data_IF_052913049640
#
_entry.id   IF_052913049640
#
_cell.length_a   1.000
_cell.length_b   1.000
_cell.length_c   1.000
_cell.angle_alpha   90.00
_cell.angle_beta   90.00
_cell.angle_gamma   90.00
#
_symmetry.space_group_name_H-M   'P 1'
#
loop_
_entity.id
_entity.type
_entity.pdbx_description
1 polymer ?
#
# COMPACT_ATOMS: atom_id res chain seq x y z
N UNK A 1 -0.83 -13.98 -18.38
CA UNK A 1 -0.06 -13.48 -18.87
C UNK A 1 1.26 -13.21 -18.45
N UNK A 2 2.46 -13.25 -19.37
CA UNK A 2 3.60 -14.30 -19.16
C UNK A 2 4.81 -12.98 -17.79
N UNK A 3 4.90 -13.41 -16.73
CA UNK A 3 5.59 -12.40 -15.94
C UNK A 3 6.90 -12.71 -16.31
N UNK A 4 7.67 -11.82 -16.70
CA UNK A 4 8.78 -11.10 -17.42
C UNK A 4 9.51 -10.60 -15.88
N UNK A 5 10.41 -11.89 -15.69
CA UNK A 5 11.44 -11.48 -14.59
C UNK A 5 12.48 -10.72 -15.42
N UNK A 6 12.48 -9.61 -14.49
CA UNK A 6 13.81 -8.93 -15.25
C UNK A 6 14.96 -9.29 -13.85
N UNK A 7 16.35 -9.80 -14.58
CA UNK A 7 17.61 -10.20 -14.17
C UNK A 7 18.37 -8.91 -14.11
N UNK A 8 17.62 -7.83 -12.95
CA UNK A 8 19.08 -6.81 -13.31
C UNK A 8 20.32 -7.33 -12.23
N UNK A 9 21.42 -7.56 -13.18
CA UNK A 9 23.01 -8.03 -13.24
C UNK A 9 23.66 -6.98 -12.78
N UNK A 10 23.49 -6.96 -11.50
CA UNK A 10 24.25 -5.88 -10.47
C UNK A 10 25.82 -6.66 -11.08
N UNK A 11 26.70 -5.69 -11.74
CA UNK A 11 27.77 -5.65 -11.54
C UNK A 11 28.83 -5.47 -10.23
N UNK A 12 29.28 -6.42 -9.41
CA UNK A 12 30.31 -6.18 -8.43
C UNK A 12 31.39 -5.70 -8.91
N UNK A 13 31.71 -4.37 -8.81
CA UNK A 13 32.71 -3.29 -8.97
C UNK A 13 33.95 -3.69 -8.05
N UNK A 14 34.65 -4.83 -7.78
CA UNK A 14 35.74 -4.73 -6.57
C UNK A 14 36.88 -3.75 -7.25
N UNK A 15 37.04 -2.75 -6.81
CA UNK A 15 38.32 -1.64 -6.48
C UNK A 15 38.96 -2.04 -6.12
N UNK A 16 39.65 -2.54 -5.34
CA UNK A 16 41.09 -2.67 -4.61
C UNK A 16 41.65 -1.00 -4.47
N UNK A 17 41.39 -0.35 -3.05
CA UNK A 17 42.32 1.04 -2.91
C UNK A 17 43.78 0.60 -2.43
N UNK A 18 44.59 0.87 -3.18
CA UNK A 18 46.03 1.03 -2.82
C UNK A 18 47.00 2.32 -2.90
N UNK A 19 46.52 2.95 -1.92
CA UNK A 19 47.35 4.24 -1.53
C UNK A 19 48.73 4.07 -0.27
N UNK A 20 49.55 4.54 -1.18
CA UNK A 20 50.75 4.90 -0.32
C UNK A 20 51.81 6.14 -0.12
N UNK A 21 51.34 7.02 0.75
CA UNK A 21 51.74 8.18 1.05
C UNK A 21 51.61 8.20 2.71
N UNK A 22 52.84 8.10 3.37
CA UNK A 22 53.12 8.44 4.86
C UNK A 22 52.66 9.63 6.06
N UNK A 23 52.18 9.40 6.60
CA UNK A 23 52.73 10.25 8.31
C UNK A 23 51.55 9.61 8.87
N UNK A 24 52.85 8.84 10.31
CA UNK A 24 52.26 8.89 11.16
C UNK A 24 51.59 8.99 12.30
N UNK A 25 50.27 9.66 12.06
CA UNK A 25 49.66 9.42 13.18
C UNK A 25 49.26 8.32 13.85
N UNK A 26 48.91 8.05 15.30
CA UNK A 26 49.05 6.98 15.85
C UNK A 26 47.21 7.01 16.12
N UNK A 27 46.43 6.21 14.97
CA UNK A 27 45.27 6.51 15.16
C UNK A 27 44.98 5.44 16.64
N UNK A 28 44.76 6.63 17.82
CA UNK A 28 44.24 6.29 18.97
C UNK A 28 42.21 6.03 19.36
N UNK A 29 41.89 5.03 19.08
CA UNK A 29 40.87 4.47 19.15
C UNK A 29 40.16 3.01 18.97
N UNK A 30 39.99 2.32 19.93
CA UNK A 30 38.26 0.86 19.37
C UNK A 30 37.18 1.62 19.23
N UNK A 31 36.67 3.39 18.94
CA UNK A 31 35.85 3.57 18.43
C UNK A 31 35.91 4.61 17.29
N UNK A 32 35.06 3.80 16.31
CA UNK A 32 34.98 4.75 15.26
C UNK A 32 34.28 5.38 15.25
N UNK A 33 34.62 6.73 13.76
CA UNK A 33 33.80 7.79 13.68
C UNK A 33 34.01 7.62 12.59
N UNK A 34 32.17 8.03 11.73
CA UNK A 34 31.66 8.22 10.44
C UNK A 34 32.05 9.61 10.73
N UNK A 35 32.51 9.58 9.15
CA UNK A 35 32.97 11.11 8.41
C UNK A 35 31.92 11.01 6.83
N UNK A 36 31.28 12.64 7.02
CA UNK A 36 30.18 12.49 5.43
C UNK A 36 30.95 11.77 4.77
N UNK A 37 30.55 11.75 3.59
CA UNK A 37 30.80 10.95 2.48
C UNK A 37 31.15 12.09 1.44
N UNK A 38 32.01 12.11 0.68
CA UNK A 38 32.49 12.86 -0.32
C UNK A 38 31.65 13.32 -1.27
N UNK A 39 30.58 12.55 -2.05
CA UNK A 39 29.27 12.24 -2.64
C UNK A 39 27.89 12.67 -2.34
N UNK A 40 27.80 13.86 -2.07
CA UNK A 40 26.13 14.35 -1.84
C UNK A 40 25.22 13.72 -2.65
N UNK A 41 24.12 12.96 -1.86
CA UNK A 41 23.09 12.66 -2.41
C UNK A 41 22.35 13.85 -1.89
N UNK A 42 21.04 13.99 -3.24
CA UNK A 42 20.29 14.98 -3.15
C UNK A 42 18.55 14.11 -3.37
N UNK A 43 17.97 13.74 -2.80
CA UNK A 43 16.73 13.12 -2.75
C UNK A 43 15.62 13.90 -3.47
N UNK A 44 15.40 13.28 -4.62
CA UNK A 44 13.77 13.73 -4.88
C UNK A 44 12.32 12.95 -4.36
N UNK A 45 12.17 12.27 -3.94
CA UNK A 45 11.53 11.65 -2.99
C UNK A 45 10.91 11.40 -1.60
N UNK A 46 12.43 11.68 -0.90
CA UNK A 46 12.42 11.60 0.47
C UNK A 46 13.21 12.10 1.45
N UNK A 47 13.17 11.99 2.58
CA UNK A 47 14.23 12.86 3.56
C UNK A 47 14.51 11.82 4.64
N UNK A 48 15.40 11.56 5.06
CA UNK A 48 15.67 10.75 6.37
C UNK A 48 14.83 10.86 7.99
N UNK A 49 13.95 10.53 8.05
CA UNK A 49 13.42 11.15 9.25
C UNK A 49 14.36 10.88 10.44
N UNK A 50 14.74 9.53 10.19
CA UNK A 50 15.04 9.04 11.84
C UNK A 50 16.30 7.32 11.30
N UNK A 51 16.92 7.66 12.46
CA UNK A 51 17.45 6.53 12.27
C UNK A 51 17.52 5.00 13.45
N UNK A 52 17.14 3.96 13.22
CA UNK A 52 17.07 2.98 14.47
C UNK A 52 18.21 1.93 14.60
N UNK A 53 18.70 1.79 15.70
CA UNK A 53 19.31 0.36 15.52
C UNK A 53 18.54 -0.52 15.97
N UNK A 54 18.38 -1.73 15.31
CA UNK A 54 17.96 -2.23 15.44
C UNK A 54 18.09 -4.11 15.59
N UNK A 55 19.42 -3.66 15.72
CA UNK A 55 20.88 -5.00 16.38
C UNK A 55 20.70 -5.99 17.09
N UNK A 56 20.14 -7.22 17.45
CA UNK A 56 19.95 -8.08 18.53
C UNK A 56 21.04 -7.70 19.49
N UNK A 57 22.41 -7.60 19.08
CA UNK A 57 23.35 -6.85 19.81
C UNK A 57 24.29 -5.96 19.35
N UNK A 58 23.50 -4.74 20.24
CA UNK A 58 23.90 -3.25 19.98
C UNK A 58 25.36 -2.92 20.67
N UNK A 59 26.35 -3.55 21.68
CA UNK A 59 27.76 -3.30 22.56
C UNK A 59 28.68 -2.79 21.65
N UNK A 60 29.14 -3.73 20.43
CA UNK A 60 30.25 -3.55 19.55
C UNK A 60 29.21 -3.37 18.43
N UNK A 61 30.45 -3.59 17.29
CA UNK A 61 30.12 -3.64 16.01
C UNK A 61 30.59 -5.06 15.12
N UNK A 62 31.65 -5.44 16.19
CA UNK A 62 32.27 -6.78 16.02
C UNK A 62 33.60 -6.63 16.26
N UNK A 63 34.41 -6.95 16.16
CA UNK A 63 35.82 -6.98 16.93
C UNK A 63 37.31 -7.97 15.81
N UNK A 64 38.10 -6.50 16.15
CA UNK A 64 39.38 -5.65 15.44
C UNK A 64 40.77 -6.21 16.03
N UNK A 65 41.60 -6.90 15.08
CA UNK A 65 43.21 -6.82 15.68
C UNK A 65 43.62 -5.22 15.88
N UNK A 66 44.11 -5.22 17.02
CA UNK A 66 44.63 -3.35 17.55
C UNK A 66 46.43 -3.73 17.67
N UNK A 67 46.90 -4.57 18.40
CA UNK A 67 48.16 -4.76 18.67
C UNK A 67 49.26 -5.83 17.89
N UNK A 68 50.24 -5.09 17.62
CA UNK A 68 51.31 -6.11 16.51
C UNK A 68 52.09 -6.66 17.83
N UNK A 69 51.88 -6.72 18.73
CA UNK A 69 52.95 -7.58 19.87
C UNK A 69 51.75 -8.71 20.44
N UNK A 70 50.92 -8.93 20.67
CA UNK A 70 50.05 -9.89 20.51
C UNK A 70 48.46 -9.97 19.93
N UNK A 71 48.00 -10.91 18.67
CA UNK A 71 47.28 -10.62 17.98
C UNK A 71 45.64 -10.91 19.37
N UNK A 72 45.53 -10.08 19.76
CA UNK A 72 44.32 -10.08 20.54
C UNK A 72 43.17 -8.86 19.62
N UNK A 73 41.93 -9.57 19.68
CA UNK A 73 41.07 -9.01 19.13
C UNK A 73 40.35 -7.72 20.06
N UNK A 74 39.90 -6.90 19.79
CA UNK A 74 38.81 -5.79 20.68
C UNK A 74 38.02 -5.85 19.34
N UNK A 75 36.75 -5.59 20.88
CA UNK A 75 35.60 -4.94 20.52
C UNK A 75 35.44 -3.30 20.17
N UNK A 76 35.19 -3.07 18.56
CA UNK A 76 34.71 -2.24 17.76
C UNK A 76 33.74 -1.71 18.02
N UNK A 77 33.51 -0.58 18.25
CA UNK A 77 32.36 0.50 18.69
C UNK A 77 32.41 1.70 17.41
N UNK A 78 31.12 1.90 17.52
CA UNK A 78 30.92 3.56 16.87
C UNK A 78 31.06 4.59 17.80
N UNK A 79 31.43 5.63 17.84
CA UNK A 79 31.06 6.89 18.96
C UNK A 79 29.86 7.06 18.73
N UNK A 80 29.24 7.05 20.09
CA UNK A 80 27.60 7.73 20.43
C UNK A 80 27.27 6.48 20.04
N UNK A 81 26.98 5.32 19.38
CA UNK A 81 26.48 4.30 19.54
C UNK A 81 26.32 4.14 17.75
N UNK A 82 25.54 3.19 16.97
CA UNK A 82 24.97 3.26 15.69
C UNK A 82 24.15 3.93 15.07
N UNK A 83 23.29 3.76 15.89
CA UNK A 83 21.76 4.78 15.72
C UNK A 83 22.57 6.00 15.60
N UNK A 84 23.22 6.94 16.32
CA UNK A 84 23.94 8.34 16.26
C UNK A 84 25.01 8.35 15.13
N UNK A 85 25.48 7.25 15.00
CA UNK A 85 27.08 7.70 14.09
C UNK A 85 26.57 7.33 12.59
N UNK A 86 25.55 6.43 12.46
CA UNK A 86 25.01 6.67 11.11
C UNK A 86 24.04 7.47 10.86
N UNK A 87 23.30 8.11 11.91
CA UNK A 87 22.88 9.39 11.58
C UNK A 87 23.38 10.59 11.18
N UNK A 88 24.81 10.90 11.44
CA UNK A 88 25.86 11.81 11.96
C UNK A 88 26.22 11.79 10.13
N UNK A 89 26.60 10.22 10.28
CA UNK A 89 26.83 10.47 8.39
C UNK A 89 26.46 10.56 7.51
N UNK A 90 24.53 10.44 7.60
CA UNK A 90 23.73 10.66 6.78
C UNK A 90 23.50 11.99 6.62
N UNK A 91 23.69 12.70 7.54
CA UNK A 91 22.93 14.24 7.85
C UNK A 91 24.33 14.73 6.71
N UNK A 92 25.35 14.57 6.62
CA UNK A 92 26.57 15.29 5.99
C UNK A 92 26.07 14.67 4.64
N UNK A 93 25.60 13.50 4.23
CA UNK A 93 25.81 13.11 3.06
C UNK A 93 24.77 12.72 2.10
N UNK A 94 23.59 13.26 3.14
CA UNK A 94 22.03 13.27 2.21
C UNK A 94 21.60 14.84 2.40
N UNK A 95 21.14 15.18 1.49
CA UNK A 95 20.27 16.86 1.66
C UNK A 95 18.75 16.45 1.94
N UNK A 96 18.87 17.49 3.36
CA UNK A 96 17.41 17.00 4.22
C UNK A 96 16.29 17.58 3.49
N UNK A 97 15.09 17.57 2.29
CA UNK A 97 13.75 18.38 2.01
C UNK A 97 12.58 17.52 2.71
N UNK A 98 12.37 18.42 3.86
CA UNK A 98 11.38 18.17 4.62
C UNK A 98 9.69 17.82 4.10
N UNK A 99 9.65 18.50 2.73
CA UNK A 99 8.40 17.90 1.76
C UNK A 99 8.10 17.16 1.44
N UNK A 100 9.29 16.17 1.56
CA UNK A 100 9.61 14.56 0.95
C UNK A 100 8.89 13.80 1.74
N UNK A 101 8.87 12.42 1.40
CA UNK A 101 8.45 11.15 1.90
C UNK A 101 9.28 11.49 3.44
N UNK A 102 8.85 10.64 4.43
CA UNK A 102 10.04 10.58 5.73
C UNK A 102 10.08 9.16 5.46
N UNK A 103 11.57 9.02 6.03
CA UNK A 103 11.73 7.55 5.88
C UNK A 103 12.51 7.75 6.98
N UNK A 104 12.21 6.21 8.01
CA UNK A 104 13.30 5.98 9.06
C UNK A 104 14.36 4.53 8.20
N UNK A 105 15.38 4.56 8.27
CA UNK A 105 16.13 3.71 8.63
C UNK A 105 16.51 3.32 9.39
N UNK A 106 16.23 1.30 9.61
CA UNK A 106 16.22 0.36 10.81
C UNK A 106 18.02 -0.12 10.24
N UNK A 107 19.07 0.24 11.53
CA UNK A 107 19.83 -0.66 10.80
C UNK A 107 19.95 -2.37 11.46
N UNK A 108 19.92 -3.16 10.88
CA UNK A 108 19.38 -4.80 10.85
C UNK A 108 20.67 -5.10 11.16
N UNK A 109 21.92 -5.12 10.61
CA UNK A 109 23.53 -5.41 10.69
C UNK A 109 24.05 -4.86 10.57
N UNK A 110 25.25 -4.63 10.91
CA UNK A 110 26.18 -3.96 11.01
C UNK A 110 27.59 -4.67 11.84
N UNK A 111 28.27 -5.13 11.11
CA UNK A 111 29.32 -6.09 11.59
C UNK A 111 30.68 -6.26 10.92
N UNK A 112 31.95 -6.19 11.58
CA UNK A 112 33.32 -6.12 11.36
C UNK A 112 34.00 -6.94 11.76
N UNK A 113 34.44 -8.49 10.87
CA UNK A 113 35.00 -9.15 11.01
C UNK A 113 36.53 -9.32 10.51
N UNK A 114 37.50 -9.53 11.35
CA UNK A 114 39.00 -9.34 10.64
C UNK A 114 39.65 -11.12 10.83
N UNK A 115 40.61 -11.37 9.90
CA UNK A 115 40.94 -12.14 9.93
C UNK A 115 42.25 -12.03 9.23
N UNK A 116 43.39 -12.75 10.35
CA UNK A 116 45.21 -12.31 9.82
C UNK A 116 45.27 -12.69 8.31
N UNK A 117 45.85 -11.68 7.56
CA UNK A 117 46.23 -12.45 6.49
C UNK A 117 48.30 -12.37 6.02
N UNK A 118 48.75 -12.36 5.19
CA UNK A 118 50.12 -12.83 5.21
C UNK A 118 50.94 -11.30 5.11
N UNK A 119 52.32 -11.55 5.72
CA UNK A 119 53.19 -10.19 5.99
C UNK A 119 52.70 -9.13 6.95
N UNK A 120 52.13 -9.64 8.19
CA UNK A 120 51.24 -8.64 9.09
C UNK A 120 50.32 -7.78 8.83
N UNK A 121 49.50 -8.52 7.51
CA UNK A 121 47.98 -7.59 7.19
C UNK A 121 46.96 -7.95 7.96
N UNK A 122 45.98 -7.34 8.03
CA UNK A 122 44.81 -7.82 8.39
C UNK A 122 43.62 -7.81 6.84
N UNK A 123 42.81 -8.72 6.96
CA UNK A 123 41.92 -8.72 6.09
C UNK A 123 40.43 -8.87 6.93
N UNK A 124 40.00 -7.67 6.66
CA UNK A 124 38.63 -7.48 6.77
C UNK A 124 37.47 -7.62 6.19
N UNK A 125 35.91 -7.45 6.94
CA UNK A 125 34.96 -7.96 6.06
C UNK A 125 33.84 -7.17 6.54
N UNK A 126 33.29 -6.56 6.05
CA UNK A 126 32.01 -5.84 7.07
C UNK A 126 30.68 -5.84 5.95
N UNK A 127 29.54 -6.14 6.80
CA UNK A 127 28.77 -7.37 6.88
C UNK A 127 27.32 -6.20 7.39
N UNK A 128 26.64 -5.72 6.03
CA UNK A 128 25.36 -4.26 6.50
C UNK A 128 24.23 -5.12 5.99
N UNK A 129 22.89 -4.85 6.76
CA UNK A 129 21.98 -4.98 6.69
C UNK A 129 21.08 -3.56 7.24
N UNK A 130 20.36 -2.57 6.26
CA UNK A 130 19.89 -1.65 6.38
C UNK A 130 18.29 -1.91 5.74
N UNK A 131 17.62 -1.67 6.91
CA UNK A 131 15.44 -1.63 6.44
C UNK A 131 14.65 -0.22 6.37
N UNK A 132 14.82 0.13 5.04
CA UNK A 132 14.36 1.14 4.76
C UNK A 132 12.48 1.28 4.97
N UNK A 133 12.08 1.96 5.76
CA UNK A 133 10.28 2.14 5.97
C UNK A 133 10.21 3.43 5.95
N UNK A 134 8.62 3.38 5.23
CA UNK A 134 8.20 4.93 5.35
C UNK A 134 7.33 5.11 6.57
N UNK A 135 7.54 6.50 6.96
CA UNK A 135 6.69 6.47 8.04
C UNK A 135 5.54 7.61 8.10
N UNK A 136 4.32 6.71 8.35
CA UNK A 136 2.93 7.46 8.44
C UNK A 136 2.54 7.16 9.71
N UNK A 137 1.23 6.97 10.05
CA UNK A 137 0.26 6.73 11.03
C UNK A 137 1.35 5.28 11.64
N UNK A 138 1.64 4.46 10.62
CA UNK A 138 2.55 2.75 11.15
C UNK A 138 4.03 2.82 10.38
N UNK A 139 4.56 2.12 10.88
CA UNK A 139 5.43 2.09 9.55
C UNK A 139 5.12 0.83 8.54
N UNK A 140 5.74 1.62 7.27
CA UNK A 140 5.65 0.68 6.06
C UNK A 140 6.68 0.31 5.78
N UNK A 141 6.79 -0.82 5.49
CA UNK A 141 8.15 -1.17 4.96
C UNK A 141 8.08 -1.23 3.24
N UNK A 142 9.54 -0.58 3.03
CA UNK A 142 9.61 -0.64 1.40
C UNK A 142 10.63 -1.54 1.33
N UNK A 143 11.89 -1.57 1.61
CA UNK A 143 13.03 -2.68 1.21
C UNK A 143 13.73 -3.16 2.37
N UNK A 144 14.36 -4.15 2.00
CA UNK A 144 15.81 -4.52 2.88
C UNK A 144 16.96 -4.23 1.98
N UNK A 145 18.03 -3.83 2.02
CA UNK A 145 19.47 -3.48 1.36
C UNK A 145 20.12 -4.45 2.41
N UNK A 146 20.86 -5.03 1.42
CA UNK A 146 22.16 -6.42 1.94
C UNK A 146 23.10 -5.51 1.35
N UNK A 147 24.49 -5.23 2.15
CA UNK A 147 25.62 -4.81 1.84
C UNK A 147 26.54 -5.14 2.16
N UNK A 148 27.75 -4.57 2.10
CA UNK A 148 29.03 -4.25 2.31
C UNK A 148 30.26 -3.89 1.80
N UNK A 149 31.88 -4.40 2.40
CA UNK A 149 32.95 -4.07 1.91
C UNK A 149 33.49 -5.15 2.73
N UNK A 150 34.95 -5.49 1.70
CA UNK A 150 35.82 -6.36 2.38
C UNK A 150 37.42 -5.03 1.93
N UNK A 151 38.18 -5.00 3.40
CA UNK A 151 39.25 -3.95 3.05
C UNK A 151 40.62 -5.29 3.79
N UNK A 152 41.58 -4.65 2.62
CA UNK A 152 42.38 -4.85 3.81
C UNK A 152 43.75 -3.63 4.61
N UNK A 153 44.53 -4.53 5.68
CA UNK A 153 44.90 -3.17 6.47
C UNK A 153 46.33 -3.70 7.24
N UNK A 154 47.22 -2.56 7.44
CA UNK A 154 48.33 -2.80 8.65
C UNK A 154 47.93 -2.85 9.57
N UNK A 155 48.37 -3.43 10.54
CA UNK A 155 48.05 -2.98 12.08
C UNK A 155 48.12 -1.34 12.45
N UNK A 156 47.31 -1.07 13.42
CA UNK A 156 47.04 0.48 13.65
C UNK A 156 47.13 1.74 12.56
N UNK A 157 46.41 0.98 11.30
CA UNK A 157 45.52 2.26 10.34
C UNK A 157 44.08 2.08 10.29
N UNK A 158 43.62 2.31 11.68
CA UNK A 158 41.99 2.16 11.65
C UNK A 158 41.21 2.90 10.85
N UNK A 159 41.69 4.21 9.95
CA UNK A 159 41.38 4.81 9.29
C UNK A 159 40.21 3.66 7.87
N UNK A 160 40.73 2.77 7.53
CA UNK A 160 40.47 1.99 6.07
C UNK A 160 39.14 1.37 6.85
N UNK A 161 39.13 0.99 7.78
CA UNK A 161 37.74 0.54 8.67
C UNK A 161 37.18 1.49 8.15
N UNK A 162 36.79 2.90 8.71
CA UNK A 162 35.62 3.91 8.68
C UNK A 162 35.43 4.22 7.26
N UNK A 163 36.55 4.01 6.20
CA UNK A 163 36.30 4.44 4.94
C UNK A 163 35.46 3.04 4.64
N UNK A 164 35.76 2.00 4.53
CA UNK A 164 35.36 0.63 3.92
C UNK A 164 33.57 0.85 3.91
N UNK A 165 33.30 1.30 6.14
CA UNK A 165 32.20 1.33 6.27
C UNK A 165 31.09 2.52 5.60
N UNK A 166 31.62 3.51 5.60
CA UNK A 166 31.34 4.74 4.65
C UNK A 166 30.94 4.34 3.51
N UNK A 167 31.67 3.80 3.00
CA UNK A 167 31.67 3.26 1.29
C UNK A 167 30.23 2.34 1.47
N UNK A 168 30.04 1.56 2.29
CA UNK A 168 29.26 0.31 2.31
C UNK A 168 27.93 1.20 2.91
N UNK A 169 27.49 2.22 3.58
CA UNK A 169 26.61 2.72 3.89
C UNK A 169 25.84 4.03 3.03
N UNK A 170 27.21 4.42 1.76
CA UNK A 170 26.71 5.50 0.68
C UNK A 170 26.49 4.53 -0.21
N UNK A 171 26.90 3.39 -0.48
CA UNK A 171 26.30 2.39 -1.55
C UNK A 171 24.90 2.20 -1.26
N UNK A 172 24.32 1.91 -0.12
CA UNK A 172 22.74 1.36 0.68
C UNK A 172 22.03 2.86 0.61
N UNK A 173 22.19 4.02 0.76
CA UNK A 173 21.30 4.74 0.62
C UNK A 173 21.58 5.95 -1.10
N UNK A 174 22.45 5.56 -1.41
CA UNK A 174 22.66 5.42 -3.43
C UNK A 174 21.30 4.66 -3.96
N UNK A 175 21.66 3.19 -3.41
CA UNK A 175 20.63 2.29 -4.02
C UNK A 175 19.66 2.43 -3.63
N UNK A 176 19.06 2.87 -2.55
CA UNK A 176 17.63 3.10 -1.91
C UNK A 176 16.98 4.58 -2.65
N UNK A 177 18.09 5.40 -2.74
CA UNK A 177 17.61 7.10 -3.43
C UNK A 177 17.19 6.49 -4.91
N UNK A 178 17.93 5.69 -5.37
CA UNK A 178 17.37 5.07 -7.36
C UNK A 178 16.39 4.30 -6.88
N UNK A 179 16.12 3.37 -6.33
CA UNK A 179 14.64 2.39 -5.89
C UNK A 179 13.93 2.99 -5.66
N UNK A 180 13.78 3.89 -4.98
CA UNK A 180 12.69 4.66 -4.26
C UNK A 180 12.34 5.89 -5.72
N UNK A 181 13.37 6.65 -6.80
CA UNK A 181 12.66 7.09 -7.81
C UNK A 181 12.00 6.36 -8.79
N UNK A 182 12.77 5.22 -8.99
CA UNK A 182 12.21 4.32 -9.85
C UNK A 182 10.70 3.61 -9.32
N UNK A 183 10.62 3.58 -8.33
CA UNK A 183 9.11 3.52 -7.83
C UNK A 183 8.16 3.89 -7.54
N UNK A 184 8.24 5.37 -6.79
CA UNK A 184 7.50 6.70 -6.46
C UNK A 184 6.30 6.69 -7.75
N UNK A 185 6.76 6.65 -8.91
CA UNK A 185 5.24 6.37 -10.11
C UNK A 185 4.49 5.43 -10.13
N UNK A 186 4.48 4.07 -9.33
CA UNK A 186 4.28 3.08 -9.65
C UNK A 186 3.70 2.19 -8.33
N UNK A 187 4.96 1.92 -7.15
CA UNK A 187 4.61 1.73 -6.38
C UNK A 187 3.14 2.14 -5.00
N UNK A 188 2.08 0.96 -4.91
CA UNK A 188 1.29 1.78 -4.12
C UNK A 188 1.48 1.83 -2.60
N UNK A 189 2.88 1.48 -2.25
CA UNK A 189 3.08 2.37 -0.62
C UNK A 189 3.63 3.56 -0.75
N UNK A 190 3.90 3.53 -2.20
CA UNK A 190 4.17 5.81 -2.25
C UNK A 190 3.64 6.58 -2.99
N UNK A 191 2.36 5.35 -3.62
CA UNK A 191 1.13 6.50 -3.78
C UNK A 191 1.26 7.80 -3.02
N UNK A 192 0.90 9.03 -3.57
CA UNK A 192 0.32 10.54 -2.62
C UNK A 192 -0.99 10.60 -2.36
N UNK A 193 -1.77 10.39 -3.69
CA UNK A 193 -3.33 10.36 -3.15
C UNK A 193 -4.14 9.25 -4.37
N UNK A 194 -5.22 9.33 -3.92
CA UNK A 194 -6.48 8.19 -4.98
C UNK A 194 -6.66 9.10 -6.24
N UNK A 195 -7.05 9.04 -7.54
CA UNK A 195 -8.36 9.61 -7.88
C UNK A 195 -9.28 8.60 -8.46
N UNK A 196 -10.50 8.79 -8.13
CA UNK A 196 -11.28 8.23 -7.87
C UNK A 196 -12.36 8.53 -9.20
N UNK A 197 -12.55 7.68 -10.17
CA UNK A 197 -13.71 7.59 -11.03
C UNK A 197 -14.78 6.35 -10.87
N UNK A 198 -15.73 7.06 -11.05
CA UNK A 198 -16.91 5.57 -10.66
C UNK A 198 -18.08 5.62 -11.90
N UNK A 199 -18.05 4.90 -12.32
CA UNK A 199 -19.15 4.17 -13.40
C UNK A 199 -19.97 2.93 -12.97
N UNK A 200 -21.04 2.97 -13.95
CA UNK A 200 -21.74 2.28 -13.69
C UNK A 200 -21.49 1.01 -14.63
N UNK A 201 -22.09 -0.22 -14.25
CA UNK A 201 -22.02 -1.11 -14.54
C UNK A 201 -22.79 -1.10 -16.55
N UNK A 202 -21.95 -1.42 -17.57
CA UNK A 202 -22.83 -1.16 -18.59
C UNK A 202 -23.83 -2.06 -19.37
N UNK A 203 -24.93 -1.53 -19.59
CA UNK A 203 -26.14 -3.12 -19.97
C UNK A 203 -25.78 -4.07 -20.63
N UNK A 204 -25.56 -5.00 -19.94
CA UNK A 204 -24.99 -6.01 -20.57
C UNK A 204 -25.31 -7.52 -19.70
N UNK A 205 -26.23 -7.71 -19.64
CA UNK A 205 -27.29 -9.00 -18.60
C UNK A 205 -25.99 -10.11 -19.23
N UNK A 206 -25.92 -11.04 -18.25
CA UNK A 206 -25.61 -12.08 -18.04
C UNK A 206 -26.20 -13.57 -17.26
N UNK A 207 -26.34 -14.32 -17.91
CA UNK A 207 -26.74 -15.48 -17.40
C UNK A 207 -28.54 -15.14 -16.55
N UNK A 208 -28.19 -15.11 -15.28
CA UNK A 208 -29.17 -15.68 -13.79
C UNK A 208 -29.83 -13.64 -13.56
N UNK A 209 -28.65 -12.90 -14.44
CA UNK A 209 -28.58 -11.27 -13.46
C UNK A 209 -29.01 -10.26 -14.98
N UNK A 210 -30.08 -9.55 -14.08
CA UNK A 210 -30.59 -8.26 -14.62
C UNK A 210 -30.14 -7.20 -13.87
N UNK A 211 -29.03 -6.12 -15.17
CA UNK A 211 -28.16 -5.05 -14.16
C UNK A 211 -29.26 -4.06 -14.57
N UNK A 212 -29.50 -3.18 -13.54
CA UNK A 212 -30.51 -1.61 -13.52
C UNK A 212 -29.91 -0.87 -14.34
N UNK A 213 -31.18 -0.28 -15.72
CA UNK A 213 -30.67 0.48 -16.73
C UNK A 213 -32.31 1.33 -17.11
N UNK A 214 -32.04 2.56 -17.02
CA UNK A 214 -33.69 3.29 -17.64
C UNK A 214 -34.00 2.78 -18.68
N UNK A 215 -33.46 2.03 -20.06
CA UNK A 215 -33.81 1.82 -21.02
C UNK A 215 -34.55 0.11 -20.27
N UNK A 216 -34.19 -0.53 -19.55
CA UNK A 216 -34.26 -2.05 -19.53
C UNK A 216 -35.32 -1.90 -17.95
N UNK A 217 -36.68 -1.70 -18.20
CA UNK A 217 -37.04 -2.33 -17.24
C UNK A 217 -37.46 -3.53 -17.29
N UNK A 218 -37.75 -4.34 -15.47
CA UNK A 218 -38.03 -5.63 -15.05
C UNK A 218 -39.06 -5.90 -16.02
N UNK A 219 -39.52 -7.55 -16.72
CA UNK A 219 -40.12 -8.09 -17.22
C UNK A 219 -40.70 -9.10 -16.64
N UNK A 220 -41.57 -9.89 -16.38
CA UNK A 220 -42.40 -11.19 -15.55
C UNK A 220 -41.20 -12.63 -16.09
N UNK A 221 -40.69 -12.17 -17.24
CA UNK A 221 -40.19 -13.53 -17.82
C UNK A 221 -38.36 -13.01 -16.88
N UNK A 222 -38.04 -12.06 -16.36
CA UNK A 222 -37.43 -12.15 -15.17
C UNK A 222 -37.20 -13.16 -13.78
N UNK A 223 -38.59 -13.33 -13.74
CA UNK A 223 -39.04 -14.26 -12.43
C UNK A 223 -38.64 -15.75 -12.79
N UNK A 224 -37.68 -16.03 -12.22
CA UNK A 224 -37.10 -17.52 -12.81
C UNK A 224 -37.31 -18.54 -12.11
N UNK A 225 -37.61 -18.51 -10.29
CA UNK A 225 -37.69 -18.85 -9.49
C UNK A 225 -38.98 -19.61 -9.30
N UNK A 226 -39.27 -20.55 -8.38
CA UNK A 226 -40.08 -21.03 -7.98
C UNK A 226 -40.70 -20.66 -6.81
N UNK A 227 -42.22 -20.25 -6.90
CA UNK A 227 -43.18 -19.41 -5.42
C UNK A 227 -42.49 -20.51 -4.01
N UNK A 228 -42.43 -19.75 -2.91
CA UNK A 228 -42.32 -21.10 -1.57
C UNK A 228 -43.22 -21.59 -1.43
N UNK A 229 -43.74 -22.98 -0.80
CA UNK A 229 -44.78 -23.77 -0.33
C UNK A 229 -45.14 -23.11 0.58
N UNK A 230 -46.20 -22.17 0.86
CA UNK A 230 -46.81 -21.78 2.35
C UNK A 230 -46.70 -20.07 2.09
N UNK A 231 -45.80 -19.76 1.46
CA UNK A 231 -45.61 -17.74 1.64
C UNK A 231 -47.03 -17.00 0.84
N UNK A 232 -47.30 -16.65 1.58
CA UNK A 232 -48.50 -15.60 1.90
C UNK A 232 -48.12 -14.50 0.80
N UNK A 233 -46.96 -14.70 0.48
CA UNK A 233 -46.67 -13.01 -0.66
C UNK A 233 -47.01 -13.60 -1.91
N UNK A 234 -47.68 -12.87 -3.24
CA UNK A 234 -48.06 -13.25 -4.11
C UNK A 234 -46.66 -12.76 -5.62
N UNK A 235 -45.63 -12.24 -5.13
CA UNK A 235 -44.26 -12.32 -5.55
C UNK A 235 -43.31 -12.09 -4.20
N UNK A 236 -42.08 -11.98 -5.15
CA UNK A 236 -40.52 -11.32 -4.51
C UNK A 236 -39.81 -11.70 -5.39
N UNK A 237 -38.99 -10.16 -5.39
CA UNK A 237 -37.73 -9.86 -6.06
C UNK A 237 -36.61 -9.72 -5.20
N UNK A 238 -35.31 -10.44 -5.41
CA UNK A 238 -34.10 -10.16 -5.30
C UNK A 238 -33.53 -9.27 -5.84
N UNK A 239 -33.39 -8.36 -4.96
CA UNK A 239 -32.54 -6.84 -5.54
C UNK A 239 -31.24 -6.89 -4.76
N UNK A 240 -30.27 -6.20 -5.18
CA UNK A 240 -29.27 -5.86 -4.55
C UNK A 240 -28.43 -5.11 -5.34
N UNK A 241 -26.74 -4.45 -4.22
CA UNK A 241 -25.52 -3.91 -5.68
C UNK A 241 -24.83 -4.37 -5.31
N UNK A 242 -23.03 -4.21 -6.25
CA UNK A 242 -22.29 -4.47 -5.69
C UNK A 242 -20.90 -3.67 -6.17
N UNK A 243 -20.00 -3.35 -5.91
CA UNK A 243 -19.02 -3.12 -6.91
C UNK A 243 -17.53 -3.48 -6.48
N UNK A 244 -16.82 -3.24 -7.49
CA UNK A 244 -15.10 -3.55 -8.11
C UNK A 244 -15.11 -2.10 -8.14
N UNK A 245 -13.77 -2.77 -7.82
CA UNK A 245 -12.16 -1.62 -7.87
C UNK A 245 -11.01 -2.44 -8.26
N UNK A 246 -10.35 -1.55 -9.52
CA UNK A 246 -9.06 -1.77 -9.96
C UNK A 246 -8.39 -1.01 -10.26
N UNK A 247 -7.51 -0.73 -8.70
CA UNK A 247 -6.46 0.36 -8.21
C UNK A 247 -5.39 0.01 -9.26
N UNK A 248 -5.25 0.94 -9.79
CA UNK A 248 -3.71 1.50 -10.53
C UNK A 248 -2.68 2.32 -10.50
N UNK A 249 -1.47 2.12 -9.79
CA UNK A 249 -0.65 3.32 -9.34
C UNK A 249 0.19 4.01 -10.79
N UNK A 250 -0.24 5.16 -10.93
CA UNK A 250 0.38 5.95 -12.38
C UNK A 250 0.21 7.39 -12.22
N UNK A 251 1.70 7.74 -12.02
CA UNK A 251 1.96 9.07 -11.42
C UNK A 251 2.17 9.36 -10.57
N UNK A 252 1.89 8.39 -9.21
CA UNK A 252 2.27 8.16 -8.04
C UNK A 252 0.94 9.05 -7.28
N UNK A 253 0.18 8.34 -8.33
CA UNK A 253 -1.35 8.41 -7.45
C UNK A 253 -1.99 7.19 -7.93
N UNK A 254 -2.80 6.49 -6.74
CA UNK A 254 -3.50 5.45 -7.03
C UNK A 254 -4.83 5.96 -7.90
N UNK A 255 -5.47 5.94 -9.50
CA UNK A 255 -6.28 5.11 -10.36
C UNK A 255 -7.31 4.69 -9.79
N UNK A 256 -8.48 4.87 -8.73
CA UNK A 256 -9.50 3.92 -8.68
C UNK A 256 -10.73 4.02 -10.07
N UNK A 257 -10.90 2.92 -10.64
CA UNK A 257 -12.30 2.76 -11.47
C UNK A 257 -13.09 2.07 -10.79
N UNK A 258 -13.83 2.86 -10.10
CA UNK A 258 -14.75 2.02 -9.17
C UNK A 258 -16.10 1.67 -10.03
N UNK A 259 -16.16 0.85 -10.48
CA UNK A 259 -17.42 0.06 -11.10
C UNK A 259 -18.68 -0.57 -10.53
N UNK A 260 -19.78 0.59 -10.00
CA UNK A 260 -21.05 -0.20 -9.45
C UNK A 260 -21.95 -0.66 -10.09
N UNK A 261 -22.48 -1.89 -9.60
CA UNK A 261 -23.25 -2.96 -10.32
C UNK A 261 -24.88 -2.50 -9.33
N UNK A 262 -25.89 -2.21 -9.70
CA UNK A 262 -27.11 -2.70 -9.17
C UNK A 262 -28.03 -3.63 -9.92
N UNK A 263 -28.43 -5.07 -9.56
CA UNK A 263 -28.97 -5.83 -9.82
C UNK A 263 -29.83 -6.58 -9.11
N UNK A 264 -30.60 -7.45 -10.74
CA UNK A 264 -31.56 -8.26 -10.06
C UNK A 264 -31.10 -10.00 -10.01
N UNK A 265 -31.28 -10.54 -9.43
CA UNK A 265 -31.77 -11.96 -9.41
C UNK A 265 -32.70 -12.91 -10.25
N UNK A 266 -32.82 -13.49 -11.48
CA UNK A 266 -33.83 -13.98 -12.21
C UNK A 266 -33.86 -15.20 -11.39
N UNK A 267 -33.06 -16.02 -10.53
CA UNK A 267 -33.19 -17.35 -10.12
C UNK A 267 -33.80 -17.17 -8.59
N UNK A 268 -33.73 -16.42 -8.15
CA UNK A 268 -34.31 -15.64 -6.83
C UNK A 268 -35.30 -15.13 -6.45
N UNK A 269 -35.99 -14.52 -7.84
CA UNK A 269 -37.15 -13.70 -8.20
C UNK A 269 -38.56 -14.77 -8.55
N UNK A 270 -39.41 -14.30 -8.07
CA UNK A 270 -40.73 -15.40 -8.56
C UNK A 270 -42.20 -14.43 -8.13
N UNK A 271 -42.88 -14.96 -9.13
CA UNK A 271 -43.99 -14.38 -9.05
C UNK A 271 -45.60 -15.20 -9.67
N UNK A 272 -46.20 -14.90 -8.12
CA UNK A 272 -47.48 -16.41 -8.31
C UNK A 272 -48.39 -15.88 -9.93
N UNK A 273 -49.39 -16.19 -10.75
CA UNK A 273 -49.73 -15.96 -11.77
C UNK A 273 -50.56 -15.56 -11.32
N UNK A 274 -51.29 -15.15 -10.46
CA UNK A 274 -52.69 -14.46 -9.33
C UNK A 274 -51.82 -12.74 -10.09
N UNK A 275 -50.26 -12.30 -9.44
CA UNK A 275 -49.66 -11.11 -9.56
C UNK A 275 -49.16 -10.88 -10.40
N UNK A 276 -49.44 -11.56 -11.95
CA UNK A 276 -49.17 -10.97 -13.28
C UNK A 276 -49.22 -10.15 -13.79
N UNK A 277 -49.39 -8.85 -13.38
CA UNK A 277 -50.06 -8.15 -14.02
C UNK A 277 -49.34 -7.29 -14.38
N UNK A 278 -50.04 -6.01 -14.82
CA UNK A 278 -49.01 -4.32 -14.62
C UNK A 278 -48.69 -3.82 -13.65
N UNK A 279 -49.56 -3.94 -12.46
CA UNK A 279 -49.96 -3.14 -11.31
C UNK A 279 -48.76 -3.77 -10.52
N UNK A 280 -48.72 -5.25 -9.97
CA UNK A 280 -47.64 -5.99 -9.53
C UNK A 280 -46.08 -5.82 -10.08
N UNK A 281 -46.37 -5.90 -11.73
CA UNK A 281 -44.68 -5.97 -12.35
C UNK A 281 -44.25 -4.16 -11.26
N UNK A 282 -45.26 -3.13 -11.80
CA UNK A 282 -44.54 -2.18 -11.10
C UNK A 282 -44.46 -2.12 -9.83
N UNK A 283 -45.02 -2.80 -8.59
CA UNK A 283 -44.33 -2.81 -6.90
C UNK A 283 -43.21 -3.14 -7.47
N UNK A 284 -42.99 -4.61 -7.91
CA UNK A 284 -41.51 -4.92 -8.28
C UNK A 284 -40.56 -4.13 -8.77
N UNK A 285 -40.68 -3.54 -10.13
CA UNK A 285 -39.63 -2.74 -10.21
C UNK A 285 -39.60 -1.62 -9.30
N UNK A 286 -40.34 -1.21 -8.56
CA UNK A 286 -40.07 0.09 -7.46
C UNK A 286 -38.94 -0.80 -6.34
N UNK A 287 -38.76 -1.82 -5.87
CA UNK A 287 -38.12 -2.31 -4.92
C UNK A 287 -36.82 -2.16 -5.91
N UNK A 288 -36.55 -2.48 -7.03
CA UNK A 288 -35.50 -2.34 -7.83
C UNK A 288 -34.93 -1.21 -7.87
N UNK A 289 -35.97 0.09 -8.35
CA UNK A 289 -35.39 1.48 -8.75
C UNK A 289 -35.24 2.49 -6.98
N UNK A 290 -35.54 1.28 -5.81
CA UNK A 290 -35.00 1.81 -4.34
C UNK A 290 -33.38 1.28 -4.34
N UNK A 291 -33.02 -0.10 -4.65
CA UNK A 291 -31.93 -0.24 -5.20
C UNK A 291 -31.09 0.76 -5.72
N UNK A 292 -31.63 1.15 -6.66
CA UNK A 292 -30.49 2.38 -7.44
C UNK A 292 -30.68 3.57 -6.70
N UNK A 293 -31.67 3.92 -5.83
CA UNK A 293 -31.77 5.44 -5.36
C UNK A 293 -30.42 5.02 -4.16
N UNK A 294 -30.28 4.35 -3.65
CA UNK A 294 -29.79 3.99 -2.15
C UNK A 294 -28.17 4.43 -3.14
N UNK A 295 -28.04 2.99 -4.07
CA UNK A 295 -26.81 2.92 -4.96
C UNK A 295 -26.28 4.85 -5.36
N UNK A 296 -27.04 5.52 -5.61
CA UNK A 296 -26.93 6.88 -6.38
C UNK A 296 -26.14 7.85 -4.72
N UNK A 297 -26.73 6.94 -3.85
CA UNK A 297 -26.20 7.71 -2.39
C UNK A 297 -24.81 7.37 -1.68
N UNK A 298 -24.97 5.95 -2.45
CA UNK A 298 -23.67 5.29 -1.94
C UNK A 298 -22.31 6.32 -2.80
N UNK A 299 -22.73 6.49 -4.33
CA UNK A 299 -22.04 6.98 -5.12
C UNK A 299 -21.98 8.26 -4.61
N UNK A 300 -22.42 9.75 -4.14
CA UNK A 300 -22.35 10.50 -3.55
C UNK A 300 -21.23 10.36 -2.35
N UNK A 301 -21.82 9.92 -1.46
CA UNK A 301 -21.30 9.40 -0.05
C UNK A 301 -19.32 9.28 -0.80
N UNK A 302 -19.36 8.94 -1.39
CA UNK A 302 -17.63 8.15 -1.86
C UNK A 302 -17.31 9.56 -2.69
N UNK A 303 -17.79 10.18 -3.70
CA UNK A 303 -17.18 11.04 -3.99
C UNK A 303 -16.87 12.52 -2.73
N UNK A 304 -17.46 12.62 -1.81
CA UNK A 304 -17.31 13.55 -0.62
C UNK A 304 -16.08 12.82 0.40
N UNK A 305 -15.91 11.76 -0.08
CA UNK A 305 -14.69 11.22 1.05
C UNK A 305 -13.64 11.39 1.01
N UNK A 306 -12.62 11.35 1.59
CA UNK A 306 -11.00 12.28 1.51
C UNK A 306 -10.50 10.32 1.77
N UNK A 307 -10.57 10.27 0.11
CA UNK A 307 -9.67 8.72 0.08
C UNK A 307 -8.12 8.92 -0.02
N UNK A 308 -7.75 7.99 1.12
CA UNK A 308 -5.91 7.77 0.78
C UNK A 308 -5.70 6.87 0.73
N UNK A 309 -4.47 6.71 -0.20
CA UNK A 309 -3.60 5.18 -0.62
C UNK A 309 -3.54 4.14 0.64
N UNK A 310 -3.79 4.53 1.73
CA UNK A 310 -3.70 3.29 2.83
C UNK A 310 -5.42 2.90 3.24
N UNK A 311 -6.28 3.50 2.76
CA UNK A 311 -7.42 3.48 3.80
C UNK A 311 -8.52 3.53 2.95
N UNK A 312 -8.71 3.67 1.11
CA UNK A 312 -9.69 3.83 0.40
C UNK A 312 -10.64 2.83 0.11
N UNK A 313 -9.71 1.05 0.03
CA UNK A 313 -10.84 0.09 0.38
C UNK A 313 -11.76 -0.26 1.23
N UNK A 314 -10.83 -0.05 2.63
CA UNK A 314 -11.56 -0.22 3.91
C UNK A 314 -12.75 0.43 4.10
N UNK A 315 -12.36 2.13 3.63
CA UNK A 315 -13.30 3.32 3.70
C UNK A 315 -14.87 2.82 2.94
N UNK A 316 -14.33 2.45 1.63
CA UNK A 316 -15.39 2.27 0.38
C UNK A 316 -16.22 1.16 1.23
N UNK A 317 -15.43 -0.37 1.77
CA UNK A 317 -16.06 -1.38 2.20
C UNK A 317 -16.74 -1.21 3.05
N UNK A 318 -16.98 -0.16 4.16
CA UNK A 318 -17.21 -0.17 5.64
C UNK A 318 -18.49 0.53 4.95
N UNK A 319 -18.50 1.70 3.59
CA UNK A 319 -19.87 2.66 3.26
C UNK A 319 -20.52 1.68 2.47
N UNK A 320 -20.13 0.52 2.25
CA UNK A 320 -21.20 -0.36 1.13
C UNK A 320 -21.46 -1.12 2.47
N UNK A 321 -21.21 -1.43 3.71
CA UNK A 321 -22.06 -2.37 4.66
C UNK A 321 -23.23 -1.54 5.16
N UNK A 322 -22.70 -0.15 5.43
CA UNK A 322 -24.01 0.66 5.55
C UNK A 322 -24.85 1.32 4.58
N UNK A 323 -24.79 1.33 3.39
CA UNK A 323 -25.40 1.23 2.50
C UNK A 323 -26.24 0.25 2.38
N UNK A 324 -25.89 -1.26 2.34
CA UNK A 324 -26.88 -2.11 2.58
C UNK A 324 -27.51 -2.18 3.55
N UNK A 325 -27.33 -1.75 4.46
CA UNK A 325 -28.43 -1.58 5.60
C UNK A 325 -29.47 -0.95 5.17
N UNK A 326 -28.90 0.36 4.55
CA UNK A 326 -29.79 1.62 4.42
C UNK A 326 -30.73 0.82 3.24
N UNK A 327 -30.32 0.26 2.06
CA UNK A 327 -31.32 -0.21 0.87
C UNK A 327 -32.39 -1.34 1.78
N UNK A 328 -32.00 -2.02 2.96
CA UNK A 328 -33.08 -3.20 3.92
C UNK A 328 -34.26 -2.60 4.03
N UNK A 329 -33.25 -1.20 4.42
CA UNK A 329 -34.90 -0.93 5.49
C UNK A 329 -35.00 0.00 4.73
N UNK A 330 -35.18 0.66 3.82
CA UNK A 330 -35.94 1.41 2.77
C UNK A 330 -37.09 0.28 2.22
N UNK A 331 -36.15 -0.95 1.36
CA UNK A 331 -37.07 -2.01 1.05
C UNK A 331 -37.90 -2.46 2.08
N UNK A 332 -37.79 -3.12 3.05
CA UNK A 332 -38.74 -2.89 4.32
C UNK A 332 -40.14 -2.06 4.84
N UNK A 333 -39.29 -0.67 4.73
CA UNK A 333 -40.60 0.44 4.69
C UNK A 333 -41.66 0.28 3.72
N UNK A 334 -41.19 0.12 2.33
CA UNK A 334 -42.25 -0.13 1.23
C UNK A 334 -42.38 -0.95 1.37
N UNK A 335 -42.49 -2.07 1.75
CA UNK A 335 -43.31 -3.09 1.61
C UNK A 335 -44.22 -3.32 3.07
N UNK A 336 -43.97 -2.60 4.36
CA UNK A 336 -44.57 -2.82 4.88
C UNK A 336 -45.90 -1.25 4.69
N UNK A 337 -45.55 -0.29 4.27
CA UNK A 337 -46.66 1.18 4.24
C UNK A 337 -47.31 0.84 3.00
N UNK A 338 -47.17 -0.20 1.52
CA UNK A 338 -47.79 -0.61 0.74
C UNK A 338 -48.45 -1.76 1.11
N UNK A 339 -48.50 -2.12 2.17
CA UNK A 339 -48.68 -3.84 2.77
C UNK A 339 -48.67 -4.87 2.01
N UNK A 340 -46.98 -4.71 1.58
CA UNK A 340 -47.10 -5.70 0.20
C UNK A 340 -47.35 -5.16 -1.71
N UNK A 341 -47.78 -4.01 -1.11
CA UNK A 341 -48.26 -3.72 -2.41
C UNK A 341 -49.87 -3.51 -2.47
N UNK A 342 -50.69 -3.85 -1.30
CA UNK A 342 -51.97 -4.35 -1.53
C UNK A 342 -52.65 -2.93 -1.34
N UNK A 343 -51.87 -2.08 -0.40
CA UNK A 343 -52.55 -0.79 -0.22
C UNK A 343 -52.26 0.08 -1.73
N UNK A 344 -53.11 0.29 -2.87
CA UNK A 344 -52.39 1.50 -3.86
C UNK A 344 -52.17 2.65 -3.70
N UNK A 345 -53.17 3.54 -2.85
CA UNK A 345 -53.10 4.73 -2.23
C UNK A 345 -51.50 5.06 -1.74
N UNK A 346 -50.53 4.22 -0.98
CA UNK A 346 -49.28 4.18 -0.88
C UNK A 346 -48.30 3.94 -1.76
N UNK A 347 -48.63 3.27 -2.78
CA UNK A 347 -48.27 2.74 -3.97
C UNK A 347 -48.22 3.94 -4.52
N UNK A 348 -49.14 5.12 -4.81
CA UNK A 348 -49.10 5.78 -5.53
C UNK A 348 -47.88 6.92 -5.34
N UNK A 349 -48.09 7.24 -3.44
CA UNK A 349 -47.27 7.94 -3.23
C UNK A 349 -45.58 7.71 -2.85
N UNK A 350 -45.61 6.85 -3.04
CA UNK A 350 -43.72 5.84 -3.06
C UNK A 350 -43.93 5.76 -4.30
N UNK A 351 -44.60 5.79 -5.69
CA UNK A 351 -44.10 5.93 -6.95
C UNK A 351 -43.62 7.18 -7.16
N UNK A 352 -44.47 8.47 -6.73
CA UNK A 352 -44.09 9.97 -6.72
C UNK A 352 -42.88 10.26 -6.27
N UNK A 353 -42.57 9.44 -4.80
CA UNK A 353 -41.38 9.41 -4.47
C UNK A 353 -40.36 9.37 -5.05
N UNK A 354 -40.29 8.01 -5.61
CA UNK A 354 -39.32 7.24 -5.99
C UNK A 354 -39.06 8.11 -7.40
N UNK A 355 -39.48 8.18 -8.25
CA UNK A 355 -39.58 8.48 -9.57
C UNK A 355 -38.51 10.12 -9.23
N UNK A 356 -38.89 10.96 -8.30
CA UNK A 356 -38.72 12.19 -7.64
C UNK A 356 -37.20 12.26 -7.23
N UNK A 357 -36.57 10.86 -6.17
CA UNK A 357 -35.40 10.42 -6.32
C UNK A 357 -34.69 10.23 -7.08
N UNK A 358 -35.25 9.21 -8.31
CA UNK A 358 -34.28 9.01 -9.12
C UNK A 358 -33.99 10.66 -10.33
N UNK A 359 -35.32 11.36 -10.56
CA UNK A 359 -34.62 12.43 -11.25
C UNK A 359 -33.89 13.22 -10.90
N UNK A 360 -33.35 13.03 -9.64
CA UNK A 360 -32.18 13.94 -9.33
C UNK A 360 -30.59 13.20 -9.74
N UNK A 361 -30.90 12.04 -10.33
CA UNK A 361 -29.88 11.28 -11.23
C UNK A 361 -29.71 11.23 -12.33
N UNK A 362 -30.36 12.19 -13.11
CA UNK A 362 -30.86 11.60 -14.76
C UNK A 362 -29.94 12.97 -15.39
#
# INVERSE_FOLDING_TARGET
MSVVKIIIKGVLSLVLLGCVVGAQAQDTSPYLVLKPGDQRIRPTEFFVFEVQDIRAIQANIGEIFTSSRSPKKEPLKLKGGVAVGVKDFISGTVSTDRSKRPVVIQVQKMNVQEKQGAEGRVKGQIDLTLRFMLKGDSLVHLLDYEGGARYTRSLGRYGVIGDAMQQSLGNGLTYFNEWINQQAPRNIKLAKGVKLEIKDYPLKERGDTVFYHSERKLDWDDFKARPHFGSDYAASIFTSFAWEGDPVVEDGDVKLVLVVKVFMLKSSSWARSSRKDGYGLNHEQRHFDITKIVVERFKEKIRAMSLTPQDYDGRIGYLYIETYREMNTLQEAYDDETDHGRNSEAQEKWNDYIDQELAKYQ
#
